data_IF_236214916690
#
_entry.id   IF_236214916690
#
_cell.length_a   1.000
_cell.length_b   1.000
_cell.length_c   1.000
_cell.angle_alpha   90.00
_cell.angle_beta   90.00
_cell.angle_gamma   90.00
#
_symmetry.space_group_name_H-M   'P 1'
#
loop_
_entity.id
_entity.type
_entity.pdbx_description
1 polymer ?
#
# COMPACT_ATOMS: atom_id res chain seq x y z
N UNK A 1 8.07 -16.78 1.10
CA UNK A 1 7.23 -16.08 1.91
C UNK A 1 6.18 -16.05 1.05
N UNK A 2 4.91 -16.53 1.49
CA UNK A 2 3.55 -16.41 1.10
C UNK A 2 2.78 -15.16 1.30
N UNK A 3 2.18 -14.93 0.35
CA UNK A 3 1.41 -13.70 0.06
C UNK A 3 -0.17 -14.23 -0.26
N UNK A 4 -0.73 -13.66 0.32
CA UNK A 4 -2.14 -14.08 -0.35
C UNK A 4 -3.06 -12.54 -0.58
N UNK A 5 -3.80 -12.45 -1.79
CA UNK A 5 -4.01 -10.97 -1.84
C UNK A 5 -5.91 -11.10 -2.33
N UNK A 6 -6.61 -10.77 -1.47
CA UNK A 6 -8.08 -10.58 -1.76
C UNK A 6 -8.45 -9.56 -2.71
N UNK A 7 -9.01 -9.72 -3.71
CA UNK A 7 -9.35 -8.96 -4.72
C UNK A 7 -8.73 -9.11 -6.15
N UNK A 8 -9.20 -9.50 -7.21
CA UNK A 8 -8.44 -9.22 -8.02
C UNK A 8 -9.33 -7.88 -9.24
N UNK A 9 -9.36 -7.09 -8.24
CA UNK A 9 -9.27 -5.51 -9.01
C UNK A 9 -8.13 -5.00 -9.54
N UNK A 10 -8.51 -3.84 -9.91
CA UNK A 10 -7.16 -3.11 -10.30
C UNK A 10 -5.69 -3.37 -9.86
N UNK A 11 -5.85 -2.82 -8.46
CA UNK A 11 -4.52 -3.05 -7.11
C UNK A 11 -4.11 -4.25 -7.12
N UNK A 12 -5.41 -5.43 -7.27
CA UNK A 12 -4.95 -7.12 -6.43
C UNK A 12 -4.24 -7.55 -7.58
N UNK A 13 -4.53 -7.37 -8.97
CA UNK A 13 -4.39 -7.66 -10.12
C UNK A 13 -2.55 -7.02 -10.53
N UNK A 14 -3.04 -6.03 -10.52
CA UNK A 14 -1.14 -5.43 -10.25
C UNK A 14 -0.30 -5.72 -9.08
N UNK A 15 -0.39 -5.98 -8.53
CA UNK A 15 -0.23 -7.00 -6.98
C UNK A 15 0.60 -7.97 -7.16
N UNK A 16 -0.61 -9.03 -7.73
CA UNK A 16 -0.48 -10.09 -8.08
C UNK A 16 1.18 -10.70 -9.33
N UNK A 17 0.60 -9.84 -10.15
CA UNK A 17 1.81 -9.96 -11.42
C UNK A 17 2.97 -9.30 -10.74
N UNK A 18 3.00 -8.42 -10.22
CA UNK A 18 4.38 -7.58 -9.87
C UNK A 18 5.47 -8.76 -8.82
N UNK A 19 4.23 -9.11 -8.07
CA UNK A 19 4.65 -10.57 -6.87
C UNK A 19 5.24 -11.64 -7.65
N UNK A 20 4.14 -11.90 -8.34
CA UNK A 20 4.87 -14.04 -9.25
C UNK A 20 6.15 -13.22 -9.85
N UNK A 21 5.87 -12.07 -10.83
CA UNK A 21 7.11 -11.61 -11.50
C UNK A 21 8.07 -11.77 -10.56
N UNK A 22 8.52 -11.63 -9.68
CA UNK A 22 9.31 -11.65 -8.81
C UNK A 22 9.42 -12.55 -7.64
N UNK A 23 8.83 -13.88 -8.04
CA UNK A 23 9.49 -14.92 -7.57
C UNK A 23 8.58 -15.56 -6.28
N UNK A 24 7.60 -14.59 -5.63
CA UNK A 24 6.56 -14.70 -4.80
C UNK A 24 5.60 -15.89 -4.83
N UNK A 25 5.80 -16.97 -3.93
CA UNK A 25 4.21 -17.73 -3.71
C UNK A 25 3.28 -16.81 -3.38
N UNK A 26 2.18 -16.63 -4.53
CA UNK A 26 1.23 -15.66 -4.57
C UNK A 26 -0.34 -16.44 -4.68
N UNK A 27 -1.02 -16.52 -3.65
CA UNK A 27 -2.16 -16.90 -3.93
C UNK A 27 -3.25 -15.65 -4.42
N UNK A 28 -4.28 -15.35 -4.49
CA UNK A 28 -5.60 -14.50 -5.10
C UNK A 28 -7.12 -15.11 -4.80
N UNK A 29 -7.51 -14.75 -4.08
CA UNK A 29 -9.18 -14.90 -3.88
C UNK A 29 -9.92 -13.55 -4.27
N UNK A 30 -10.91 -13.93 -5.32
CA UNK A 30 -11.82 -13.15 -5.81
C UNK A 30 -13.30 -14.04 -6.44
N UNK A 31 -14.33 -13.31 -6.26
CA UNK A 31 -15.73 -13.67 -6.31
C UNK A 31 -15.91 -14.15 -8.13
N UNK A 32 -15.23 -13.29 -8.84
CA UNK A 32 -15.25 -13.17 -9.85
C UNK A 32 -14.18 -14.32 -10.80
N UNK A 33 -14.96 -15.28 -11.25
CA UNK A 33 -13.80 -16.37 -11.86
C UNK A 33 -13.26 -15.98 -13.00
N UNK A 34 -13.76 -14.74 -14.09
CA UNK A 34 -12.99 -14.57 -15.01
C UNK A 34 -12.08 -14.05 -15.38
N UNK A 35 -11.85 -12.94 -14.16
CA UNK A 35 -10.76 -12.65 -13.38
C UNK A 35 -9.41 -12.96 -12.97
N UNK A 36 -9.65 -14.15 -12.12
CA UNK A 36 -9.08 -15.21 -11.52
C UNK A 36 -8.46 -15.81 -13.02
N UNK A 37 -8.86 -16.07 -13.94
CA UNK A 37 -8.54 -17.18 -14.76
C UNK A 37 -7.50 -16.26 -16.17
N UNK A 38 -8.00 -15.33 -16.36
CA UNK A 38 -6.66 -14.51 -17.04
C UNK A 38 -5.52 -14.41 -16.03
N UNK A 39 -5.35 -13.98 -15.04
CA UNK A 39 -4.30 -13.85 -13.93
C UNK A 39 -3.39 -15.21 -14.25
N UNK A 40 -4.11 -16.30 -13.99
CA UNK A 40 -3.59 -17.79 -14.11
C UNK A 40 -3.43 -18.09 -15.39
N UNK A 41 -3.57 -17.37 -16.57
CA UNK A 41 -3.05 -17.55 -17.62
C UNK A 41 -1.57 -16.91 -18.44
N UNK A 42 -1.76 -15.61 -17.69
CA UNK A 42 -0.56 -14.93 -17.68
C UNK A 42 0.71 -15.04 -16.77
N UNK A 43 0.62 -15.40 -15.47
CA UNK A 43 1.24 -15.63 -14.56
C UNK A 43 1.32 -17.03 -13.17
N UNK A 44 2.11 -17.48 -12.78
CA UNK A 44 2.21 -18.23 -11.87
C UNK A 44 1.85 -17.82 -10.21
N UNK A 45 0.65 -18.42 -10.22
CA UNK A 45 -0.39 -17.70 -9.23
C UNK A 45 -1.15 -18.70 -8.55
N UNK A 46 -1.84 -19.35 -7.51
CA UNK A 46 -2.55 -19.98 -7.48
C UNK A 46 -3.92 -18.91 -6.93
N UNK A 47 -5.07 -19.48 -7.24
CA UNK A 47 -6.75 -18.76 -7.57
C UNK A 47 -7.52 -19.33 -6.78
N UNK A 48 -7.94 -18.74 -5.58
CA UNK A 48 -9.41 -19.31 -5.32
C UNK A 48 -10.59 -18.51 -5.30
N UNK A 49 -11.60 -18.95 -5.89
CA UNK A 49 -12.86 -18.11 -5.65
C UNK A 49 -13.61 -18.61 -4.79
N UNK A 50 -13.96 -16.90 -4.44
CA UNK A 50 -15.04 -17.20 -2.87
C UNK A 50 -14.96 -15.54 -2.47
N UNK A 51 -15.54 -15.32 -1.86
CA UNK A 51 -15.98 -14.45 -0.51
C UNK A 51 -14.60 -14.09 0.33
N UNK A 52 -14.00 -12.78 0.14
CA UNK A 52 -12.95 -12.46 0.73
C UNK A 52 -12.59 -12.37 2.19
N UNK A 53 -14.03 -12.27 3.03
CA UNK A 53 -13.89 -12.46 3.81
C UNK A 53 -14.11 -14.27 5.02
N UNK A 54 -14.45 -14.59 4.08
CA UNK A 54 -14.96 -15.88 4.30
C UNK A 54 -13.87 -17.19 4.53
N UNK A 55 -14.00 -17.43 6.33
CA UNK A 55 -12.73 -18.21 6.89
C UNK A 55 -12.44 -19.50 5.95
N UNK A 56 -13.50 -20.35 5.78
CA UNK A 56 -13.41 -21.06 4.57
C UNK A 56 -12.61 -20.72 3.40
N UNK A 57 -12.99 -19.72 2.55
CA UNK A 57 -12.00 -19.30 1.71
C UNK A 57 -10.80 -19.17 1.93
N UNK A 58 -10.67 -18.12 2.94
CA UNK A 58 -8.98 -18.09 3.11
C UNK A 58 -8.23 -19.77 3.65
N UNK A 59 -8.49 -20.64 4.40
CA UNK A 59 -8.07 -21.53 4.94
C UNK A 59 -8.09 -22.49 3.39
N UNK A 60 -8.64 -22.49 2.29
CA UNK A 60 -8.55 -23.37 0.98
C UNK A 60 -7.51 -22.25 0.18
N UNK A 61 -7.25 -20.96 0.34
CA UNK A 61 -6.27 -20.29 0.07
C UNK A 61 -5.08 -20.62 0.47
N UNK A 62 -5.19 -21.09 1.70
CA UNK A 62 -3.93 -21.69 2.53
C UNK A 62 -3.30 -20.64 3.63
N UNK A 63 -4.09 -20.03 4.01
CA UNK A 63 -3.74 -18.69 5.01
C UNK A 63 -3.26 -19.73 5.97
N UNK A 64 -2.13 -19.22 6.77
CA UNK A 64 -0.99 -19.39 7.81
C UNK A 64 -0.32 -19.23 8.68
N UNK A 65 0.55 -18.79 9.62
CA UNK A 65 1.29 -17.76 10.46
C UNK A 65 2.61 -17.78 9.72
N UNK A 66 2.95 -18.04 8.19
CA UNK A 66 3.92 -17.32 7.58
C UNK A 66 3.20 -16.63 6.03
N UNK A 67 2.15 -16.26 5.81
CA UNK A 67 1.55 -15.44 5.33
C UNK A 67 1.40 -14.28 5.34
N UNK A 68 1.54 -13.47 4.49
CA UNK A 68 1.09 -11.66 4.31
C UNK A 68 0.17 -11.60 3.56
N UNK A 69 -0.62 -11.22 4.03
CA UNK A 69 -2.66 -10.98 3.95
C UNK A 69 -2.33 -9.50 3.11
N UNK A 70 -2.60 -9.35 2.06
CA UNK A 70 -3.24 -8.29 1.13
C UNK A 70 -4.51 -7.75 1.02
N UNK A 71 -5.48 -7.08 2.21
CA UNK A 71 -6.76 -6.90 1.75
C UNK A 71 -6.84 -5.40 0.77
N UNK A 72 -7.55 -5.80 -0.54
CA UNK A 72 -7.72 -5.01 -1.46
C UNK A 72 -8.59 -4.53 -2.16
N UNK A 73 -10.02 -5.52 -1.83
CA UNK A 73 -10.97 -5.42 -1.97
C UNK A 73 -11.90 -3.69 -2.39
N UNK A 74 -13.07 -3.80 -3.00
CA UNK A 74 -13.45 -2.53 -3.09
C UNK A 74 -14.84 -2.28 -1.95
N UNK A 75 -14.25 -3.41 -0.89
CA UNK A 75 -15.03 -2.75 0.49
C UNK A 75 -13.92 -2.91 1.53
N UNK A 76 -14.33 -1.85 2.27
CA UNK A 76 -13.59 -1.51 3.27
C UNK A 76 -13.61 -2.61 4.77
N UNK A 77 -15.04 -2.99 4.73
CA UNK A 77 -16.06 -3.61 5.71
C UNK A 77 -15.11 -5.56 5.78
N UNK A 78 -15.33 -5.51 4.03
CA UNK A 78 -14.55 -6.77 3.70
C UNK A 78 -13.00 -7.05 4.00
N UNK A 79 -12.54 -5.83 3.80
CA UNK A 79 -10.94 -5.73 3.76
C UNK A 79 -10.87 -6.12 5.71
N UNK A 80 -11.72 -4.87 6.41
CA UNK A 80 -11.19 -5.06 7.54
C UNK A 80 -11.38 -6.48 8.57
N UNK A 81 -13.01 -6.99 8.29
CA UNK A 81 -13.47 -8.18 8.50
C UNK A 81 -12.30 -9.69 7.97
N UNK A 82 -11.54 -9.50 7.35
CA UNK A 82 -10.79 -10.42 6.44
C UNK A 82 -9.34 -10.25 7.10
N UNK A 83 -9.09 -9.01 7.66
CA UNK A 83 -7.95 -9.29 8.25
C UNK A 83 -7.79 -9.45 9.77
N UNK A 84 -9.07 -9.45 10.42
CA UNK A 84 -9.62 -9.66 11.66
C UNK A 84 -9.29 -11.13 11.65
N UNK A 85 -10.13 -11.82 10.78
CA UNK A 85 -10.21 -13.51 10.48
C UNK A 85 -8.92 -13.92 10.45
N UNK A 86 -8.21 -13.25 9.82
CA UNK A 86 -6.95 -13.92 9.01
C UNK A 86 -6.14 -14.00 10.84
N UNK A 87 -5.99 -13.00 11.32
CA UNK A 87 -4.96 -12.64 12.45
C UNK A 87 -5.64 -13.74 13.63
N UNK A 88 -6.95 -13.82 14.20
CA UNK A 88 -7.53 -14.71 14.58
C UNK A 88 -7.30 -15.74 14.55
N UNK A 89 -7.96 -16.56 13.50
CA UNK A 89 -7.92 -17.90 13.10
C UNK A 89 -6.76 -18.51 12.45
N UNK A 90 -6.22 -17.38 11.61
CA UNK A 90 -5.10 -18.13 11.30
C UNK A 90 -3.50 -17.71 11.34
N UNK A 91 -3.84 -16.86 12.20
CA UNK A 91 -2.74 -16.18 13.20
C UNK A 91 -1.05 -15.72 11.79
N UNK A 92 -1.84 -15.04 10.45
CA UNK A 92 -1.19 -14.77 9.49
C UNK A 92 0.05 -13.75 10.28
N UNK A 93 0.90 -13.86 9.69
CA UNK A 93 2.35 -12.89 9.85
C UNK A 93 2.03 -11.43 9.86
N UNK A 94 1.70 -11.20 8.80
CA UNK A 94 0.96 -9.84 8.72
C UNK A 94 0.06 -9.58 7.88
N UNK A 95 -1.16 -8.31 8.51
CA UNK A 95 -2.19 -7.85 7.21
C UNK A 95 -1.68 -6.62 6.80
N UNK A 96 -2.17 -6.21 5.53
CA UNK A 96 -1.98 -4.92 5.44
C UNK A 96 -3.51 -4.96 4.33
N UNK A 97 -4.45 -3.14 4.86
CA UNK A 97 -5.42 -3.34 4.80
C UNK A 97 -5.34 -1.94 3.80
N UNK A 98 -6.20 -2.09 2.76
CA UNK A 98 -6.64 -1.00 1.42
C UNK A 98 -8.08 -0.50 2.84
N UNK A 99 -7.97 1.24 2.89
CA UNK A 99 -9.36 1.04 3.22
C UNK A 99 -9.53 2.73 2.92
N UNK A 100 -10.27 2.50 2.01
CA UNK A 100 -11.15 4.39 1.28
C UNK A 100 -11.58 5.74 2.28
N UNK A 101 -12.26 4.83 2.94
CA UNK A 101 -13.16 6.16 4.11
C UNK A 101 -11.92 6.01 5.12
N UNK A 102 -12.05 7.99 5.02
CA UNK A 102 -10.92 8.32 6.25
C UNK A 102 -11.18 7.72 7.50
N UNK A 103 -12.79 7.99 7.74
CA UNK A 103 -13.29 6.92 9.18
C UNK A 103 -13.40 5.70 9.10
N UNK A 104 -12.58 4.95 8.34
CA UNK A 104 -12.09 4.12 9.12
C UNK A 104 -10.61 3.97 9.43
N UNK A 105 -10.06 4.84 8.76
CA UNK A 105 -8.81 5.22 9.34
C UNK A 105 -8.47 5.88 10.51
N UNK A 106 -9.33 6.63 10.53
CA UNK A 106 -9.12 7.33 11.99
C UNK A 106 -9.51 6.38 13.40
N UNK A 107 -9.67 4.90 13.39
CA UNK A 107 -10.89 4.23 14.35
C UNK A 107 -10.18 3.17 14.32
N UNK A 108 -8.95 3.10 13.34
CA UNK A 108 -8.68 1.56 13.51
C UNK A 108 -8.06 1.07 14.85
N UNK A 109 -8.12 1.64 15.95
CA UNK A 109 -7.87 1.26 17.28
C UNK A 109 -9.35 0.08 17.66
N UNK A 110 -10.48 0.44 17.33
CA UNK A 110 -12.19 -0.02 17.41
C UNK A 110 -12.24 -0.95 16.57
N UNK A 111 -11.05 -1.46 15.70
CA UNK A 111 -10.99 -2.86 15.23
C UNK A 111 -10.30 -4.08 15.89
N UNK A 112 -9.68 -3.67 17.06
CA UNK A 112 -9.20 -4.44 17.65
C UNK A 112 -7.20 -4.77 17.98
N UNK A 113 -6.45 -4.06 18.56
CA UNK A 113 -5.10 -3.91 18.61
C UNK A 113 -4.25 -4.86 17.81
N UNK A 114 -3.54 -4.95 16.78
CA UNK A 114 -3.15 -5.61 15.84
C UNK A 114 -3.35 -6.75 15.11
N UNK A 115 -5.26 -6.64 14.30
CA UNK A 115 -5.72 -7.20 13.57
C UNK A 115 -5.25 -6.34 12.13
N UNK A 116 -5.10 -5.23 12.20
CA UNK A 116 -4.53 -4.87 11.19
C UNK A 116 -2.96 -4.21 11.41
N UNK A 117 -2.17 -4.50 10.93
CA UNK A 117 -0.64 -4.13 10.84
C UNK A 117 -0.36 -3.01 9.91
N UNK A 118 -1.23 -2.43 8.86
CA UNK A 118 -0.70 -1.62 8.30
C UNK A 118 -2.32 -1.29 7.30
N UNK A 119 -2.45 0.21 7.73
CA UNK A 119 -3.79 0.17 6.97
C UNK A 119 -3.03 1.35 5.49
N UNK A 120 -4.00 1.02 5.04
CA UNK A 120 -3.49 2.27 3.61
C UNK A 120 -4.68 3.18 2.99
N UNK A 121 -4.83 4.19 2.96
CA UNK A 121 -6.00 5.05 2.23
C UNK A 121 -5.22 5.84 1.17
N UNK A 122 -5.49 5.11 -0.06
CA UNK A 122 -5.04 5.79 -1.46
C UNK A 122 -5.05 7.34 -1.72
N UNK A 123 -6.64 7.20 -1.57
CA UNK A 123 -7.16 8.76 -1.93
C UNK A 123 -6.63 9.77 -0.76
N UNK A 124 -6.25 9.21 0.30
CA UNK A 124 -6.13 10.33 1.42
C UNK A 124 -3.90 10.70 0.89
N UNK A 125 -3.19 9.29 0.61
CA UNK A 125 -2.21 9.92 -0.09
C UNK A 125 -2.22 10.57 -1.15
N UNK A 126 -2.64 10.10 -2.27
CA UNK A 126 -2.91 11.17 -3.28
C UNK A 126 -3.58 12.25 -2.86
N UNK A 127 -4.60 12.98 -2.34
CA UNK A 127 -4.56 13.96 -1.93
C UNK A 127 -3.27 14.84 -1.06
N UNK A 128 -2.77 14.70 -0.35
CA UNK A 128 -1.86 15.18 0.81
C UNK A 128 -0.47 15.36 -0.30
N UNK A 129 -0.28 14.29 -1.34
CA UNK A 129 0.55 14.60 -2.23
C UNK A 129 0.43 15.80 -3.04
N UNK A 130 -0.63 15.89 -3.33
CA UNK A 130 -1.15 17.05 -3.98
C UNK A 130 -0.95 18.33 -3.79
N UNK A 131 -1.66 18.35 -2.44
CA UNK A 131 -1.64 19.68 -1.28
C UNK A 131 -0.41 19.90 -1.21
N UNK A 132 0.78 19.30 -0.96
CA UNK A 132 2.16 19.48 -0.48
C UNK A 132 2.95 19.99 -1.84
N UNK A 133 2.12 19.34 -3.09
CA UNK A 133 2.63 19.89 -4.57
C UNK A 133 2.60 21.70 -5.10
N UNK A 134 1.06 21.25 -4.52
CA UNK A 134 0.85 22.97 -4.81
C UNK A 134 1.46 23.64 -3.26
N UNK A 135 1.42 23.59 -2.20
CA UNK A 135 1.72 24.46 -1.09
C UNK A 135 3.52 24.97 -1.64
N UNK A 136 4.04 23.80 -2.22
CA UNK A 136 5.63 24.40 -2.83
C UNK A 136 5.60 24.19 -3.96
N UNK A 137 5.23 25.06 -4.90
CA UNK A 137 5.15 25.51 -6.53
C UNK A 137 7.17 25.36 -6.92
N UNK A 138 7.09 24.94 -7.78
CA UNK A 138 8.77 24.61 -8.28
C UNK A 138 9.39 23.18 -7.46
N UNK A 139 8.78 22.10 -7.17
CA UNK A 139 8.86 21.05 -6.53
C UNK A 139 8.60 19.52 -7.32
N UNK A 140 9.80 18.98 -7.54
CA UNK A 140 9.63 17.98 -8.72
C UNK A 140 9.31 16.93 -7.99
N UNK A 141 9.18 16.94 -6.56
CA UNK A 141 9.19 15.14 -5.69
C UNK A 141 9.08 15.85 -4.18
N UNK A 142 8.40 15.46 -3.59
CA UNK A 142 7.96 15.78 -2.20
C UNK A 142 7.76 14.22 -1.86
N UNK A 143 8.77 13.94 -0.52
CA UNK A 143 8.69 12.68 0.35
C UNK A 143 8.31 12.80 1.52
N UNK A 144 7.41 12.79 2.27
CA UNK A 144 7.46 12.90 3.95
C UNK A 144 7.56 11.71 4.64
N UNK A 145 8.24 11.92 5.99
CA UNK A 145 8.93 10.97 6.64
C UNK A 145 8.70 11.26 8.15
N UNK A 146 8.76 9.97 8.67
CA UNK A 146 8.70 10.00 10.43
C UNK A 146 7.33 11.21 10.73
N UNK A 147 5.87 10.94 10.30
CA UNK A 147 4.47 11.22 10.48
C UNK A 147 5.21 13.26 10.15
N UNK A 148 5.60 13.23 9.10
CA UNK A 148 5.71 14.76 8.74
C UNK A 148 6.86 15.55 9.42
N UNK A 149 7.48 14.84 10.60
CA UNK A 149 8.35 15.74 11.12
C UNK A 149 9.92 15.65 10.27
N UNK A 150 9.74 15.34 9.08
CA UNK A 150 10.93 15.81 8.01
C UNK A 150 10.29 15.57 6.59
N UNK A 151 10.68 16.25 5.87
CA UNK A 151 10.47 16.58 4.06
C UNK A 151 11.56 16.76 3.52
N UNK A 152 11.88 16.00 2.85
CA UNK A 152 12.84 15.69 1.80
C UNK A 152 11.76 16.50 0.52
N UNK A 153 12.13 17.38 -0.16
CA UNK A 153 12.38 18.29 -1.55
C UNK A 153 13.09 17.93 -2.78
N UNK A 154 12.40 17.56 -3.70
CA UNK A 154 13.36 17.28 -5.17
C UNK A 154 12.96 18.43 -5.81
N UNK A 155 14.09 19.52 -5.81
CA UNK A 155 14.17 20.70 -7.20
C UNK A 155 14.56 20.84 -8.08
N UNK A 156 14.65 21.23 -9.27
CA UNK A 156 15.11 21.39 -9.98
C UNK A 156 15.62 22.47 -10.59
N UNK A 157 17.12 22.44 -10.47
CA UNK A 157 17.82 23.61 -10.85
C UNK A 157 17.41 24.44 -12.72
N UNK A 158 16.98 25.68 -12.77
CA UNK A 158 16.83 26.53 -13.83
C UNK A 158 18.18 26.69 -13.99
N UNK A 159 18.70 26.60 -15.57
CA UNK A 159 19.72 27.32 -16.32
C UNK A 159 20.46 28.64 -15.47
N UNK A 160 19.41 29.57 -15.59
CA UNK A 160 19.91 30.82 -14.76
C UNK A 160 19.57 31.21 -13.27
N UNK A 161 19.29 29.76 -12.63
CA UNK A 161 18.76 29.36 -11.31
C UNK A 161 20.05 29.77 -10.71
N UNK A 162 19.96 30.21 -8.84
CA UNK A 162 21.05 30.29 -7.94
C UNK A 162 22.23 28.96 -7.54
N UNK A 163 21.30 28.06 -7.92
CA UNK A 163 22.03 26.81 -7.72
C UNK A 163 23.05 26.30 -9.12
N UNK A 164 22.79 26.66 -9.86
CA UNK A 164 23.91 26.30 -11.09
C UNK A 164 25.04 27.26 -11.15
N UNK A 165 26.23 25.97 -11.89
CA UNK A 165 27.70 26.82 -11.48
C UNK A 165 28.13 27.30 -10.18
N UNK A 166 27.72 27.00 -9.55
CA UNK A 166 28.07 27.55 -7.96
C UNK A 166 28.47 25.92 -7.32
N UNK A 167 29.61 26.14 -6.54
CA UNK A 167 30.09 25.16 -5.46
C UNK A 167 29.41 24.88 -4.08
N UNK A 168 28.42 23.86 -3.97
CA UNK A 168 27.84 23.37 -2.72
C UNK A 168 27.91 24.37 -1.47
N UNK A 169 29.20 24.12 -1.28
CA UNK A 169 29.75 25.21 -0.49
C UNK A 169 29.46 26.30 -0.04
N UNK A 170 29.30 27.13 -1.04
CA UNK A 170 28.64 28.87 -1.25
C UNK A 170 27.05 28.81 -1.20
N UNK A 171 26.56 27.91 -1.76
CA UNK A 171 24.97 27.64 -1.72
C UNK A 171 24.48 27.55 -0.10
N UNK A 172 24.64 27.29 0.91
CA UNK A 172 24.83 27.17 2.01
C UNK A 172 24.54 28.39 3.37
N UNK A 173 25.36 29.46 2.58
CA UNK A 173 25.50 30.49 3.02
C UNK A 173 24.22 31.79 2.09
N UNK A 174 23.56 31.29 1.79
CA UNK A 174 22.40 32.00 0.98
C UNK A 174 20.75 31.29 1.12
N UNK A 175 21.14 29.74 1.65
CA UNK A 175 19.71 29.32 1.89
C UNK A 175 19.20 29.58 3.17
N UNK A 176 18.15 30.42 3.74
CA UNK A 176 17.66 30.33 5.13
C UNK A 176 17.76 29.25 6.16
N UNK A 177 18.51 29.60 7.00
CA UNK A 177 18.31 28.58 7.67
C UNK A 177 17.39 27.25 8.03
N UNK A 178 17.26 26.09 7.08
CA UNK A 178 16.14 25.36 8.02
C UNK A 178 16.65 24.88 9.09
N UNK A 179 15.69 24.99 10.21
CA UNK A 179 16.53 24.76 11.22
C UNK A 179 15.69 23.15 11.14
N UNK A 180 16.98 22.51 11.42
CA UNK A 180 16.96 21.08 11.63
C UNK A 180 16.69 21.12 12.88
#
# INVERSE_FOLDING_TARGET
>A
MKILILGAGRVGSSLASTLSRENYDVSIIDHNKDKLLRLQEDFDLATVIGHASHPNTLESAGADEETILLAVTSSDECNIAACQIAKSKFKVKKTICRLSDASYLDSLDAFGEGNIDIAIGPENEVTDHLVDLIKHPGTEQIETFANGALKVVSVKAKKDGMLVNRELKSIKSDMPETQT
#
